data_IF_632568907992
#
_entry.id   IF_632568907992
#
_cell.length_a   1.000
_cell.length_b   1.000
_cell.length_c   1.000
_cell.angle_alpha   90.00
_cell.angle_beta   90.00
_cell.angle_gamma   90.00
#
_symmetry.space_group_name_H-M   'P 1'
#
loop_
_entity.id
_entity.type
_entity.pdbx_description
1 polymer ?
#
# COMPACT_ATOMS: atom_id res chain seq x y z
N UNK A 1 10.29 14.81 7.66
CA UNK A 1 10.81 15.80 7.37
C UNK A 1 10.19 16.68 6.02
N UNK A 2 9.88 18.09 5.84
CA UNK A 2 9.37 18.79 5.13
C UNK A 2 9.87 18.88 3.93
N UNK A 3 9.70 18.79 2.80
CA UNK A 3 10.40 18.71 1.53
C UNK A 3 9.78 19.59 0.69
N UNK A 4 9.08 20.70 1.21
CA UNK A 4 8.43 21.84 0.37
C UNK A 4 9.63 22.36 -0.52
N UNK A 5 9.50 22.56 -1.59
CA UNK A 5 10.24 23.25 -2.96
C UNK A 5 9.88 24.77 -2.75
N UNK A 6 8.83 25.66 -2.26
CA UNK A 6 8.71 26.74 -2.32
C UNK A 6 7.81 27.04 -0.84
N UNK A 7 7.89 28.24 -0.49
CA UNK A 7 6.74 28.64 0.61
C UNK A 7 5.89 27.77 0.67
N UNK A 8 4.71 27.86 2.01
CA UNK A 8 3.91 27.55 2.19
C UNK A 8 2.95 27.60 1.74
N UNK A 9 2.83 29.57 1.82
CA UNK A 9 1.39 29.71 1.06
C UNK A 9 1.76 30.16 -0.32
N UNK A 10 2.88 29.80 -0.78
CA UNK A 10 3.50 30.46 -2.21
C UNK A 10 2.53 29.64 -3.07
N UNK A 11 2.15 30.25 -4.53
CA UNK A 11 1.23 30.29 -5.78
C UNK A 11 2.00 29.10 -5.94
N UNK A 12 3.12 28.41 -6.03
CA UNK A 12 4.28 27.20 -6.28
C UNK A 12 4.58 26.10 -5.60
N UNK A 13 4.09 26.56 -4.16
CA UNK A 13 4.74 25.70 -3.13
C UNK A 13 3.86 23.89 -3.58
N UNK A 14 4.78 23.10 -3.77
CA UNK A 14 4.83 21.86 -4.23
C UNK A 14 5.79 20.53 -3.16
N UNK A 15 5.47 19.67 -2.60
CA UNK A 15 5.86 18.74 -1.94
C UNK A 15 5.08 18.61 -0.61
N UNK A 16 5.75 17.50 0.19
CA UNK A 16 5.14 17.03 1.39
C UNK A 16 5.13 17.86 3.13
N UNK A 17 4.76 17.80 3.67
CA UNK A 17 4.79 18.34 4.74
C UNK A 17 4.89 16.94 5.83
N UNK A 18 5.57 16.82 6.21
CA UNK A 18 5.77 15.80 7.50
C UNK A 18 4.95 14.37 6.80
N UNK A 19 5.16 13.76 5.98
CA UNK A 19 4.67 12.73 5.28
C UNK A 19 2.78 12.90 5.67
N UNK A 20 2.30 13.67 6.07
CA UNK A 20 0.76 13.86 6.42
C UNK A 20 0.11 14.30 5.51
N UNK A 21 0.53 15.60 4.64
CA UNK A 21 -0.13 16.71 3.91
C UNK A 21 0.41 16.57 2.34
N UNK A 22 0.26 16.52 1.00
CA UNK A 22 0.89 16.94 0.01
C UNK A 22 0.36 18.39 -0.71
N UNK A 23 1.05 19.36 -1.12
CA UNK A 23 0.92 20.17 -2.10
C UNK A 23 0.55 19.82 -3.52
N UNK A 24 0.16 20.19 -4.44
CA UNK A 24 -0.24 19.43 -5.52
C UNK A 24 -0.59 20.59 -6.74
N UNK A 25 0.16 20.66 -7.61
CA UNK A 25 -0.37 21.53 -8.62
C UNK A 25 -0.78 20.68 -9.66
N UNK A 26 -2.44 21.14 -9.87
CA UNK A 26 -3.26 20.43 -10.73
C UNK A 26 -3.88 21.18 -11.62
N UNK A 27 -3.19 21.86 -13.11
CA UNK A 27 -3.79 22.72 -14.18
C UNK A 27 -3.65 23.64 -13.86
N UNK A 28 -4.53 24.65 -13.02
CA UNK A 28 -4.37 26.54 -12.75
C UNK A 28 -4.56 26.44 -10.86
N UNK A 29 -4.73 25.49 -10.22
CA UNK A 29 -5.43 25.25 -8.82
C UNK A 29 -4.19 24.60 -8.44
N UNK A 30 -4.02 25.30 -7.23
CA UNK A 30 -3.13 24.53 -6.01
C UNK A 30 -3.84 23.82 -5.00
N UNK A 31 -3.66 22.74 -5.03
CA UNK A 31 -4.42 21.45 -4.05
C UNK A 31 -3.67 21.23 -3.01
N UNK A 32 -4.13 20.92 -0.86
CA UNK A 32 -3.55 20.72 -0.69
C UNK A 32 -4.45 19.28 -0.08
N UNK A 33 -3.66 18.09 -0.42
CA UNK A 33 -4.40 16.54 -0.46
C UNK A 33 -3.85 16.02 0.70
N UNK A 34 -4.69 15.45 1.78
CA UNK A 34 -3.76 14.23 3.06
C UNK A 34 -3.47 13.35 2.02
N UNK A 35 -2.01 12.91 2.23
CA UNK A 35 -1.08 11.54 1.62
C UNK A 35 -2.42 10.30 1.26
N UNK A 36 -2.45 9.92 0.25
CA UNK A 36 -3.18 8.86 0.39
C UNK A 36 -2.49 7.65 1.06
N UNK A 37 -3.34 6.79 1.80
CA UNK A 37 -2.98 6.30 2.35
C UNK A 37 -3.38 4.62 1.85
N UNK A 38 -2.42 4.53 1.00
CA UNK A 38 -2.62 2.74 -0.01
C UNK A 38 -3.45 2.05 1.46
N UNK A 39 -4.41 1.50 1.17
CA UNK A 39 -5.28 0.53 1.92
C UNK A 39 -4.92 -0.86 1.76
N UNK A 40 -3.63 -1.22 0.38
CA UNK A 40 -3.13 -2.49 -0.02
C UNK A 40 -2.01 -2.02 -0.77
N UNK A 41 -1.34 -1.53 0.33
CA UNK A 41 0.24 -1.37 -0.03
C UNK A 41 0.98 -2.50 -0.49
N UNK A 42 0.62 -3.10 -2.01
CA UNK A 42 1.78 -4.31 -2.72
C UNK A 42 3.53 -3.86 -2.28
N UNK A 43 3.94 -4.03 -0.96
CA UNK A 43 5.21 -4.17 -1.23
C UNK A 43 5.88 -5.56 -1.14
N UNK A 44 7.00 -5.82 -1.45
CA UNK A 44 7.38 -7.15 -1.65
C UNK A 44 7.23 -8.26 -0.67
N UNK A 45 7.24 -8.23 0.71
CA UNK A 45 7.17 -8.69 1.65
C UNK A 45 5.22 -9.51 1.83
N UNK A 46 5.02 -8.46 1.42
CA UNK A 46 3.45 -8.51 1.46
C UNK A 46 2.84 -8.97 0.45
N UNK A 47 3.40 -9.02 -1.01
CA UNK A 47 2.99 -9.83 -2.01
C UNK A 47 3.75 -11.73 -1.96
N UNK A 48 5.03 -11.78 -0.92
CA UNK A 48 5.53 -12.93 -0.83
C UNK A 48 4.68 -13.51 0.07
N UNK A 49 3.99 -13.21 0.86
CA UNK A 49 3.14 -13.68 1.90
C UNK A 49 1.86 -13.99 1.29
N UNK A 50 1.33 -13.29 -0.04
CA UNK A 50 0.03 -13.63 -0.38
C UNK A 50 0.69 -14.92 -1.21
N UNK A 51 1.58 -14.75 -1.66
CA UNK A 51 2.14 -16.10 -2.80
C UNK A 51 2.28 -17.32 -1.85
N UNK A 52 2.69 -17.32 -0.89
CA UNK A 52 3.12 -18.79 0.21
C UNK A 52 1.64 -19.21 0.27
N UNK A 53 0.79 -17.58 0.83
CA UNK A 53 -0.72 -18.50 1.34
C UNK A 53 -1.59 -19.13 0.22
N UNK A 54 -1.60 -18.57 -1.26
CA UNK A 54 -1.86 -19.25 -2.44
C UNK A 54 -1.49 -20.77 -2.73
N UNK A 55 -0.17 -20.66 -2.07
CA UNK A 55 0.95 -22.35 -2.40
C UNK A 55 0.32 -22.71 -1.50
N UNK A 56 -0.05 -22.45 -0.44
CA UNK A 56 -0.19 -23.65 0.99
C UNK A 56 -1.97 -23.92 0.46
N UNK A 57 -3.06 -23.08 0.51
CA UNK A 57 -4.22 -23.16 0.14
C UNK A 57 -3.97 -24.14 -1.31
N UNK A 58 -3.54 -24.35 -2.36
CA UNK A 58 -3.47 -24.86 -4.04
C UNK A 58 -2.90 -26.21 -2.99
N UNK A 59 -2.14 -26.67 -2.41
CA UNK A 59 -1.68 -27.93 -1.92
C UNK A 59 -2.35 -28.73 -0.74
N UNK A 60 -3.37 -27.80 -0.03
CA UNK A 60 -4.19 -28.34 0.42
C UNK A 60 -5.57 -28.89 -0.34
N UNK A 61 -6.38 -27.94 -1.32
CA UNK A 61 -6.70 -28.57 -1.99
C UNK A 61 -6.59 -29.54 -2.91
N UNK A 62 -5.07 -29.54 -2.91
CA UNK A 62 -4.85 -31.03 -3.77
C UNK A 62 -4.59 -32.44 -2.68
N UNK A 63 -4.67 -32.43 -1.43
CA UNK A 63 -4.86 -33.32 -0.89
C UNK A 63 -6.18 -34.00 -0.88
N UNK A 64 -6.21 -35.59 -0.62
CA UNK A 64 -7.11 -36.54 -0.54
C UNK A 64 -8.06 -36.26 0.33
N UNK A 65 -9.10 -36.93 0.47
CA UNK A 65 -10.50 -36.59 1.90
C UNK A 65 -9.39 -37.39 2.91
N UNK A 66 -8.90 -38.29 3.27
CA UNK A 66 -8.24 -39.47 3.81
C UNK A 66 -6.92 -38.43 4.47
N UNK A 67 -6.22 -37.57 3.49
CA UNK A 67 -5.10 -36.90 4.39
C UNK A 67 -5.58 -35.85 4.61
N UNK A 68 -6.56 -35.06 4.20
CA UNK A 68 -6.90 -33.86 5.11
C UNK A 68 -7.68 -34.25 6.73
N UNK A 69 -8.12 -35.68 6.43
CA UNK A 69 -8.53 -36.31 7.99
C UNK A 69 -7.39 -36.07 9.21
N UNK A 70 -6.35 -36.68 8.57
CA UNK A 70 -5.63 -37.05 9.43
C UNK A 70 -4.79 -35.45 9.59
N UNK A 71 -4.85 -34.64 8.93
CA UNK A 71 -4.13 -33.18 9.37
C UNK A 71 -5.18 -32.38 10.16
N UNK A 72 -6.46 -32.83 10.20
CA UNK A 72 -7.49 -32.25 10.83
C UNK A 72 -7.52 -33.11 12.41
N UNK A 73 -7.35 -34.25 12.48
CA UNK A 73 -6.47 -35.00 14.17
C UNK A 73 -5.73 -34.65 14.91
#
# INVERSE_FOLDING_TARGET
MSKLKLPLLSLGASGSISGAITYLKRMSRQIVEKKPELKDAKTEAQLEWRHMFNKVVALWHALSPEEKAEWES
#
